data_IF_644658291434
#
_entry.id   IF_644658291434
#
_cell.length_a   1.000
_cell.length_b   1.000
_cell.length_c   1.000
_cell.angle_alpha   90.00
_cell.angle_beta   90.00
_cell.angle_gamma   90.00
#
_symmetry.space_group_name_H-M   'P 1'
#
loop_
_entity.id
_entity.type
_entity.pdbx_description
1 polymer ?
#
# COMPACT_ATOMS: atom_id res chain seq x y z
N UNK A 1 17.25 -3.71 -10.44
CA UNK A 1 15.52 -2.88 -10.11
C UNK A 1 14.39 -3.47 -9.28
N UNK A 2 13.98 -4.93 -10.28
CA UNK A 2 13.34 -5.74 -9.13
C UNK A 2 13.95 -5.74 -7.68
N UNK A 3 14.91 -6.06 -7.25
CA UNK A 3 15.27 -5.62 -5.58
C UNK A 3 14.78 -4.24 -4.61
N UNK A 4 15.24 -2.88 -5.72
CA UNK A 4 15.09 -1.90 -4.99
C UNK A 4 13.28 -1.94 -4.89
N UNK A 5 12.31 -2.18 -5.76
CA UNK A 5 11.10 -2.48 -5.64
C UNK A 5 10.49 -2.60 -4.02
N UNK A 6 11.57 -3.36 -3.27
CA UNK A 6 11.66 -3.90 -2.00
C UNK A 6 11.31 -2.38 -1.46
N UNK A 7 12.03 -2.11 -1.04
CA UNK A 7 12.08 -0.55 -0.51
C UNK A 7 10.86 0.85 -0.91
N UNK A 8 10.68 0.80 -2.12
CA UNK A 8 8.92 1.41 -2.46
C UNK A 8 8.42 0.99 -1.67
N UNK A 9 7.88 -0.65 -2.31
CA UNK A 9 6.84 -1.47 -1.61
C UNK A 9 7.03 -2.63 -1.24
N UNK A 10 7.35 -3.64 -0.06
CA UNK A 10 7.85 -4.64 0.07
C UNK A 10 6.92 -6.08 -0.59
N UNK A 11 6.03 -5.49 -1.09
CA UNK A 11 5.05 -6.62 -2.17
C UNK A 11 5.31 -6.60 -3.71
N UNK A 12 5.94 -4.81 -3.94
CA UNK A 12 6.40 -4.80 -5.72
C UNK A 12 7.67 -6.05 -5.87
N UNK A 13 8.38 -6.33 -4.84
CA UNK A 13 9.57 -6.66 -5.59
C UNK A 13 9.32 -8.11 -5.65
N UNK A 14 8.16 -8.90 -4.75
CA UNK A 14 7.87 -10.29 -5.00
C UNK A 14 7.54 -10.59 -6.44
N UNK A 15 6.31 -9.84 -6.61
CA UNK A 15 5.71 -9.73 -8.05
C UNK A 15 6.34 -9.10 -9.20
N UNK A 16 7.57 -8.39 -8.77
CA UNK A 16 8.42 -8.25 -9.81
C UNK A 16 9.12 -9.32 -10.24
N UNK A 17 9.78 -9.48 -9.14
CA UNK A 17 10.49 -10.98 -9.39
C UNK A 17 9.56 -12.00 -10.00
N UNK A 18 8.92 -12.41 -9.85
CA UNK A 18 7.93 -13.09 -10.19
C UNK A 18 7.44 -12.93 -11.72
N UNK A 19 6.89 -11.72 -12.07
CA UNK A 19 6.85 -11.56 -13.35
C UNK A 19 8.10 -11.54 -14.18
N UNK A 20 9.48 -11.21 -14.28
CA UNK A 20 10.86 -11.65 -14.64
C UNK A 20 10.82 -13.41 -14.84
N UNK A 21 10.87 -13.88 -13.77
CA UNK A 21 10.89 -15.23 -13.99
C UNK A 21 9.80 -16.13 -14.38
N UNK A 22 8.35 -15.25 -14.73
CA UNK A 22 7.48 -15.85 -15.71
C UNK A 22 7.82 -15.60 -17.52
N UNK A 23 8.63 -14.77 -17.28
CA UNK A 23 8.95 -14.34 -18.71
C UNK A 23 10.33 -15.04 -19.42
N UNK A 24 11.16 -15.09 -18.17
CA UNK A 24 12.43 -16.16 -18.30
C UNK A 24 12.20 -17.39 -18.92
N UNK A 25 11.07 -18.21 -18.16
CA UNK A 25 10.20 -19.49 -18.88
C UNK A 25 9.81 -19.59 -20.05
N UNK A 26 9.33 -18.54 -20.67
CA UNK A 26 9.33 -17.95 -22.07
C UNK A 26 10.37 -18.07 -22.91
N UNK A 27 11.36 -17.41 -22.46
CA UNK A 27 12.53 -17.05 -22.96
C UNK A 27 13.41 -18.42 -23.19
N UNK A 28 13.68 -19.16 -22.19
CA UNK A 28 14.44 -20.18 -22.20
C UNK A 28 13.56 -21.74 -22.27
N UNK A 29 12.45 -21.48 -22.70
CA UNK A 29 11.57 -22.64 -23.00
C UNK A 29 12.63 -23.93 -23.70
N UNK A 30 12.34 -25.05 -23.21
CA UNK A 30 13.14 -26.14 -23.30
C UNK A 30 14.85 -26.48 -23.09
N UNK A 31 15.39 -25.08 -22.23
CA UNK A 31 16.40 -24.86 -21.70
C UNK A 31 16.64 -24.35 -20.26
N UNK A 32 16.06 -25.78 -19.44
CA UNK A 32 16.11 -25.46 -17.98
C UNK A 32 17.11 -24.88 -17.62
N UNK A 33 18.79 -25.69 -17.65
CA UNK A 33 19.98 -24.93 -17.34
C UNK A 33 20.03 -23.22 -17.46
N UNK A 34 20.15 -23.07 -19.05
CA UNK A 34 19.91 -21.59 -18.89
C UNK A 34 18.72 -21.01 -17.71
N UNK A 35 17.70 -21.35 -17.95
CA UNK A 35 15.89 -20.72 -17.24
C UNK A 35 16.87 -20.33 -15.77
N UNK A 36 17.17 -21.64 -15.33
CA UNK A 36 17.84 -21.46 -13.60
C UNK A 36 19.18 -20.89 -13.31
N UNK A 37 20.26 -20.77 -14.10
CA UNK A 37 21.13 -19.77 -14.33
C UNK A 37 20.32 -18.41 -14.37
N UNK A 38 19.42 -18.17 -15.27
CA UNK A 38 19.53 -16.81 -15.21
C UNK A 38 18.26 -16.59 -14.34
N UNK A 39 17.29 -17.19 -13.83
CA UNK A 39 16.95 -17.20 -13.13
C UNK A 39 17.60 -16.56 -11.00
N UNK A 40 18.77 -17.69 -10.82
CA UNK A 40 19.39 -17.67 -9.67
C UNK A 40 20.27 -15.93 -10.10
N UNK A 41 20.48 -15.59 -11.35
CA UNK A 41 21.00 -14.33 -11.20
C UNK A 41 20.27 -13.05 -10.98
N UNK A 42 19.11 -13.37 -11.53
CA UNK A 42 18.02 -12.35 -11.33
C UNK A 42 17.66 -12.60 -9.63
N UNK A 43 17.70 -13.24 -9.25
CA UNK A 43 17.42 -13.11 -7.52
C UNK A 43 18.42 -13.20 -6.38
N UNK A 44 19.84 -13.23 -6.81
CA UNK A 44 20.80 -12.70 -6.39
C UNK A 44 20.84 -11.51 -6.51
N UNK A 45 20.91 -11.01 -7.78
CA UNK A 45 20.89 -9.29 -8.41
C UNK A 45 19.55 -8.40 -7.36
N UNK A 46 18.49 -9.30 -7.42
CA UNK A 46 17.70 -8.33 -6.70
C UNK A 46 17.89 -8.48 -4.88
N UNK A 47 18.49 -9.73 -4.16
CA UNK A 47 18.75 -9.58 -2.76
C UNK A 47 19.97 -8.55 -3.14
N UNK A 48 21.40 -8.59 -3.64
CA UNK A 48 22.09 -7.67 -3.53
C UNK A 48 21.61 -5.92 -3.48
N UNK A 49 20.61 -5.83 -4.39
CA UNK A 49 19.84 -4.42 -4.75
C UNK A 49 19.24 -4.02 -3.32
N UNK A 50 18.26 -5.22 -2.70
CA UNK A 50 17.65 -5.14 -1.61
C UNK A 50 18.48 -5.02 0.11
N UNK A 51 19.63 -5.71 -0.36
CA UNK A 51 20.67 -5.88 0.67
C UNK A 51 20.80 -4.37 1.94
N UNK A 52 21.15 -3.34 1.05
CA UNK A 52 21.26 -2.21 2.24
C UNK A 52 20.01 -1.84 2.73
N UNK A 53 19.15 -1.98 2.74
CA UNK A 53 17.48 -1.34 2.71
C UNK A 53 17.32 -2.36 3.68
N UNK A 54 17.66 -3.82 3.47
CA UNK A 54 17.18 -5.12 4.77
C UNK A 54 17.97 -4.86 6.00
N UNK A 55 19.09 -4.36 5.89
CA UNK A 55 20.00 -4.54 7.09
C UNK A 55 19.14 -3.46 7.94
N UNK A 56 18.25 -2.25 7.78
CA UNK A 56 18.08 -1.60 8.56
C UNK A 56 16.41 -1.30 8.52
N UNK A 57 15.95 -1.72 7.78
CA UNK A 57 14.19 -2.10 7.87
C UNK A 57 14.03 -2.84 9.08
N UNK A 58 13.06 -2.68 9.90
CA UNK A 58 12.64 -3.60 10.68
C UNK A 58 11.11 -3.73 10.15
N UNK A 59 11.24 -4.77 9.24
CA UNK A 59 9.23 -5.33 9.05
C UNK A 59 8.27 -4.96 9.99
N UNK A 60 7.25 -5.30 9.97
CA UNK A 60 6.14 -5.83 10.77
C UNK A 60 6.18 -7.03 11.22
N UNK A 61 6.20 -7.95 11.66
CA UNK A 61 6.41 -8.95 12.08
C UNK A 61 4.55 -9.55 12.02
N UNK A 62 4.27 -10.55 11.57
CA UNK A 62 3.05 -11.73 11.33
C UNK A 62 2.47 -11.77 12.98
N UNK A 63 1.13 -11.53 13.11
CA UNK A 63 0.64 -11.91 14.54
C UNK A 63 0.51 -13.02 14.75
N UNK A 64 0.14 -14.05 15.91
CA UNK A 64 -0.33 -15.22 16.06
C UNK A 64 -1.49 -15.52 14.97
N UNK A 65 -2.15 -16.40 14.92
CA UNK A 65 -3.29 -16.46 14.70
C UNK A 65 -4.07 -17.17 15.81
N UNK A 66 -4.86 -17.41 16.28
CA UNK A 66 -5.37 -17.98 17.33
C UNK A 66 -6.17 -19.40 17.18
N UNK A 67 -6.46 -19.66 15.52
CA UNK A 67 -6.31 -20.86 15.29
C UNK A 67 -5.73 -21.88 14.89
N UNK A 68 -4.07 -21.25 14.99
CA UNK A 68 -2.89 -21.96 14.65
C UNK A 68 -2.60 -22.19 15.93
N UNK A 69 -2.15 -23.63 15.94
CA UNK A 69 -1.54 -24.06 17.21
C UNK A 69 -0.15 -23.67 17.78
N UNK A 70 -0.02 -22.86 18.87
CA UNK A 70 0.82 -21.85 19.39
C UNK A 70 2.61 -23.06 19.05
N UNK A 71 2.79 -24.46 18.80
CA UNK A 71 3.63 -25.17 18.30
C UNK A 71 3.99 -25.03 16.98
N UNK A 72 3.41 -24.88 16.17
CA UNK A 72 3.46 -24.26 14.70
C UNK A 72 3.65 -22.70 14.25
N UNK A 73 3.21 -22.22 14.71
CA UNK A 73 3.64 -20.52 15.06
C UNK A 73 5.23 -19.94 15.70
N UNK A 74 5.41 -20.84 16.49
CA UNK A 74 6.42 -20.71 17.19
C UNK A 74 7.91 -21.41 16.02
N UNK A 75 7.45 -21.98 15.22
CA UNK A 75 8.55 -22.65 14.62
C UNK A 75 9.59 -21.88 13.50
N UNK A 76 10.46 -21.55 13.01
CA UNK A 76 11.32 -21.10 12.27
C UNK A 76 10.83 -21.22 10.99
N UNK A 77 10.42 -19.88 10.44
CA UNK A 77 9.98 -19.83 8.66
C UNK A 77 8.86 -19.77 8.92
N UNK A 78 7.84 -21.29 9.35
CA UNK A 78 6.93 -22.18 9.11
C UNK A 78 5.37 -20.93 9.75
N UNK A 79 6.15 -20.26 10.81
CA UNK A 79 5.13 -19.99 12.21
C UNK A 79 5.37 -18.70 10.90
N UNK A 80 6.36 -18.21 10.49
CA UNK A 80 6.67 -16.71 10.49
C UNK A 80 5.48 -16.55 9.10
N UNK A 81 5.41 -17.68 8.30
CA UNK A 81 4.22 -17.89 7.15
C UNK A 81 2.70 -17.96 7.46
N UNK A 82 2.76 -18.44 8.96
CA UNK A 82 1.32 -19.06 9.29
C UNK A 82 0.50 -17.38 10.22
N UNK A 83 1.85 -16.47 10.82
CA UNK A 83 1.56 -15.42 11.48
C UNK A 83 1.35 -14.11 10.54
N UNK A 84 1.84 -14.28 9.24
CA UNK A 84 1.80 -13.22 8.19
C UNK A 84 0.61 -13.25 7.45
N UNK A 85 0.32 -14.51 6.99
CA UNK A 85 -0.48 -15.19 6.05
C UNK A 85 -2.12 -15.70 6.92
N UNK A 86 -2.98 -15.25 6.53
CA UNK A 86 -4.22 -16.28 6.60
C UNK A 86 -5.09 -16.50 5.65
N UNK A 87 -5.82 -17.54 5.66
CA UNK A 87 -6.65 -18.42 4.97
C UNK A 87 -8.11 -17.10 4.87
N UNK A 88 -8.99 -16.75 4.06
CA UNK A 88 -10.05 -16.18 3.66
C UNK A 88 -11.36 -17.32 3.98
N UNK A 89 -12.17 -17.11 4.88
CA UNK A 89 -13.03 -18.41 5.39
C UNK A 89 -14.00 -17.63 5.30
N UNK A 90 -14.26 -16.53 4.92
CA UNK A 90 -15.80 -15.99 4.84
C UNK A 90 -16.23 -15.41 3.13
N UNK A 91 -17.27 -14.53 3.23
CA UNK A 91 -17.82 -14.42 2.03
C UNK A 91 -16.64 -14.18 0.87
N UNK A 92 -16.34 -14.58 -0.17
CA UNK A 92 -15.81 -14.20 -0.89
C UNK A 92 -16.39 -13.11 -2.41
N UNK A 93 -15.38 -12.41 -2.79
CA UNK A 93 -16.12 -11.18 -3.87
C UNK A 93 -17.41 -11.90 -4.96
N UNK A 94 -18.34 -11.15 -4.63
CA UNK A 94 -19.49 -11.40 -5.51
C UNK A 94 -18.76 -11.41 -7.08
N UNK A 95 -19.62 -11.94 -7.91
CA UNK A 95 -19.74 -11.53 -9.47
C UNK A 95 -19.61 -10.06 -9.74
N UNK A 96 -20.55 -9.91 -9.37
CA UNK A 96 -21.53 -8.57 -10.19
C UNK A 96 -20.01 -7.68 -9.84
N UNK A 97 -19.19 -7.63 -8.47
CA UNK A 97 -18.38 -6.33 -7.99
C UNK A 97 -17.33 -6.82 -8.87
N UNK A 98 -17.06 -8.12 -9.29
CA UNK A 98 -15.56 -8.39 -10.03
C UNK A 98 -15.78 -7.96 -11.72
N UNK A 99 -17.07 -8.24 -11.69
CA UNK A 99 -17.45 -7.06 -13.28
C UNK A 99 -17.21 -6.11 -13.35
N UNK A 100 -17.79 -5.44 -12.16
CA UNK A 100 -17.58 -3.76 -12.12
C UNK A 100 -16.08 -3.36 -12.33
N UNK A 101 -15.41 -4.13 -11.31
CA UNK A 101 -13.89 -3.64 -11.37
C UNK A 101 -12.85 -4.42 -12.47
N UNK A 102 -13.51 -5.55 -12.64
CA UNK A 102 -12.51 -6.26 -14.01
C UNK A 102 -12.57 -6.62 -15.09
N UNK A 103 -14.61 -5.58 -15.22
CA UNK A 103 -14.84 -6.51 -16.38
C UNK A 103 -14.20 -5.53 -18.17
N UNK A 104 -13.48 -5.16 -18.02
CA UNK A 104 -12.84 -4.04 -19.20
C UNK A 104 -11.77 -4.96 -19.63
N UNK A 105 -10.91 -5.45 -18.55
CA UNK A 105 -10.01 -6.29 -19.08
C UNK A 105 -10.38 -7.53 -19.50
N UNK A 106 -11.19 -7.96 -18.64
CA UNK A 106 -11.94 -9.40 -19.28
C UNK A 106 -12.71 -9.31 -20.95
N UNK A 107 -13.27 -8.20 -21.04
CA UNK A 107 -13.57 -8.22 -22.41
C UNK A 107 -12.54 -8.12 -23.08
N UNK A 108 -11.40 -7.34 -23.02
CA UNK A 108 -10.31 -7.13 -24.10
C UNK A 108 -9.65 -8.51 -24.31
N UNK A 109 -9.17 -9.10 -23.04
CA UNK A 109 -8.78 -10.88 -22.72
C UNK A 109 -10.13 -11.64 -23.82
N UNK A 110 -11.29 -11.56 -23.77
CA UNK A 110 -11.85 -12.37 -24.76
C UNK A 110 -12.17 -12.34 -26.18
N UNK A 111 -12.23 -10.88 -26.53
CA UNK A 111 -11.38 -10.48 -27.46
C UNK A 111 -10.36 -10.86 -28.48
N UNK A 112 -9.29 -10.70 -27.75
CA UNK A 112 -7.83 -11.13 -28.05
C UNK A 112 -7.60 -12.52 -28.00
N UNK A 113 -8.21 -13.41 -27.63
CA UNK A 113 -8.04 -14.79 -27.39
C UNK A 113 -9.30 -15.27 -28.48
N UNK A 114 -10.39 -14.75 -28.40
CA UNK A 114 -10.75 -15.04 -29.69
C UNK A 114 -10.24 -14.24 -31.23
N UNK A 115 -9.84 -14.06 -31.34
CA UNK A 115 -9.00 -13.19 -32.35
C UNK A 115 -7.88 -14.09 -32.73
N UNK A 116 -7.39 -14.41 -31.62
CA UNK A 116 -6.19 -15.46 -32.00
C UNK A 116 -6.44 -17.24 -32.28
N UNK A 117 -7.40 -17.70 -31.49
CA UNK A 117 -8.16 -18.63 -32.45
C UNK A 117 -9.01 -18.87 -33.29
N UNK A 118 -9.45 -17.37 -34.21
CA UNK A 118 -9.63 -17.66 -35.35
C UNK A 118 -9.09 -17.77 -36.19
N UNK A 119 -7.81 -17.02 -36.06
CA UNK A 119 -6.64 -17.33 -37.11
C UNK A 119 -5.92 -18.74 -37.14
N UNK A 120 -5.87 -19.17 -35.81
CA UNK A 120 -4.90 -20.54 -35.45
C UNK A 120 -5.43 -21.28 -34.70
N UNK A 121 -6.73 -21.87 -35.30
CA UNK A 121 -7.29 -23.19 -34.99
C UNK A 121 -7.20 -24.03 -34.39
N UNK A 122 -5.82 -24.22 -34.26
CA UNK A 122 -4.55 -25.47 -34.34
C UNK A 122 -4.76 -25.15 -32.59
N UNK A 123 -4.75 -24.10 -31.80
CA UNK A 123 -4.80 -23.76 -30.15
C UNK A 123 -5.59 -24.30 -29.44
N UNK A 124 -7.46 -24.36 -30.41
CA UNK A 124 -8.40 -24.95 -30.02
C UNK A 124 -8.21 -26.65 -29.99
N UNK A 125 -7.88 -27.07 -30.44
CA UNK A 125 -7.49 -28.40 -30.56
C UNK A 125 -6.54 -29.34 -29.05
N UNK A 126 -8.01 -30.20 -28.81
CA UNK A 126 -7.39 -30.85 -27.42
C UNK A 126 -6.82 -32.31 -27.87
N UNK A 127 -6.25 -32.29 -26.85
CA UNK A 127 -5.25 -33.92 -27.13
C UNK A 127 -6.34 -34.96 -26.10
N UNK A 128 -6.84 -35.93 -27.20
CA UNK A 128 -7.78 -36.74 -26.53
C UNK A 128 -7.11 -37.26 -25.11
N UNK A 129 -6.33 -37.23 -25.17
CA UNK A 129 -5.28 -38.08 -23.65
C UNK A 129 -5.59 -36.83 -22.26
N UNK A 130 -6.20 -35.56 -22.66
CA UNK A 130 -6.14 -34.42 -22.07
C UNK A 130 -7.22 -34.30 -21.54
N UNK A 131 -8.22 -34.48 -22.31
CA UNK A 131 -9.84 -34.04 -22.20
C UNK A 131 -10.36 -35.05 -20.83
N UNK A 132 -9.77 -35.89 -20.54
CA UNK A 132 -10.56 -36.07 -19.33
C UNK A 132 -10.23 -35.16 -17.77
N UNK A 133 -8.41 -35.01 -18.12
CA UNK A 133 -8.14 -34.18 -16.97
C UNK A 133 -8.72 -32.57 -17.08
N UNK A 134 -8.42 -31.97 -18.19
CA UNK A 134 -9.36 -30.53 -18.67
C UNK A 134 -10.88 -30.78 -18.02
N UNK A 135 -11.66 -32.28 -18.47
CA UNK A 135 -13.04 -31.75 -18.11
C UNK A 135 -13.32 -31.91 -16.18
N UNK A 136 -12.54 -33.23 -16.07
CA UNK A 136 -12.16 -33.28 -14.28
C UNK A 136 -11.93 -31.78 -13.59
N UNK A 137 -10.97 -30.78 -14.31
CA UNK A 137 -10.75 -29.67 -13.68
C UNK A 137 -11.83 -28.83 -13.61
N UNK A 138 -12.69 -28.69 -14.79
CA UNK A 138 -13.72 -28.08 -15.10
C UNK A 138 -14.71 -28.10 -14.26
N UNK A 139 -14.89 -29.55 -14.04
CA UNK A 139 -16.35 -29.79 -13.32
C UNK A 139 -15.83 -29.06 -11.72
N UNK A 140 -14.46 -29.46 -11.37
CA UNK A 140 -14.06 -28.99 -9.66
C UNK A 140 -13.85 -27.64 -9.51
N UNK A 141 -13.36 -26.93 -10.46
CA UNK A 141 -13.59 -25.69 -10.79
C UNK A 141 -15.28 -24.96 -10.37
N UNK A 142 -15.93 -25.57 -11.25
CA UNK A 142 -16.94 -25.47 -11.41
C UNK A 142 -17.91 -26.10 -9.80
N UNK A 143 -17.76 -27.02 -9.16
CA UNK A 143 -18.53 -27.53 -7.91
C UNK A 143 -17.68 -26.71 -6.99
N UNK A 144 -16.90 -26.03 -6.84
CA UNK A 144 -16.01 -24.93 -6.21
C UNK A 144 -16.54 -23.59 -6.22
N UNK A 145 -16.83 -23.18 -7.53
CA UNK A 145 -16.92 -21.90 -8.04
C UNK A 145 -18.94 -21.45 -7.57
N UNK A 146 -19.55 -22.62 -7.95
CA UNK A 146 -20.92 -22.89 -6.84
C UNK A 146 -21.09 -23.09 -5.60
N UNK A 147 -20.38 -23.57 -5.18
CA UNK A 147 -20.24 -23.65 -3.85
C UNK A 147 -20.24 -22.81 -2.73
N UNK A 148 -18.97 -21.78 -3.54
CA UNK A 148 -17.66 -21.53 -2.49
C UNK A 148 -17.65 -19.58 -2.94
N UNK A 149 -16.68 -19.46 -4.29
CA UNK A 149 -16.25 -18.34 -4.98
C UNK A 149 -16.35 -18.09 -6.17
N UNK A 150 -17.49 -16.96 -6.88
CA UNK A 150 -17.56 -16.65 -7.63
C UNK A 150 -16.41 -16.36 -8.28
N UNK A 151 -15.42 -15.97 -8.18
CA UNK A 151 -13.89 -15.43 -8.48
C UNK A 151 -13.11 -16.26 -9.19
N UNK A 152 -13.55 -17.59 -8.90
CA UNK A 152 -12.94 -18.87 -9.54
C UNK A 152 -13.42 -18.78 -10.93
N UNK A 153 -15.06 -18.99 -10.94
CA UNK A 153 -15.90 -18.74 -12.83
C UNK A 153 -15.04 -17.01 -13.58
N UNK A 154 -15.14 -15.94 -12.88
CA UNK A 154 -15.17 -14.62 -13.42
C UNK A 154 -13.51 -14.41 -13.60
N UNK A 155 -12.55 -15.09 -12.92
CA UNK A 155 -11.04 -14.79 -12.93
C UNK A 155 -10.27 -16.36 -12.97
N UNK A 156 -10.96 -17.00 -12.68
CA UNK A 156 -10.08 -18.43 -12.67
C UNK A 156 -10.40 -19.34 -14.20
N UNK A 157 -11.30 -19.37 -14.85
CA UNK A 157 -11.54 -19.65 -16.41
C UNK A 157 -10.82 -18.59 -17.13
N UNK A 158 -11.09 -17.16 -16.96
CA UNK A 158 -10.02 -16.66 -18.11
C UNK A 158 -8.16 -17.01 -17.83
N UNK A 159 -8.05 -17.01 -16.28
CA UNK A 159 -6.36 -17.54 -16.09
C UNK A 159 -6.07 -18.46 -16.58
N UNK A 160 -6.85 -19.87 -16.91
CA UNK A 160 -6.95 -21.29 -16.95
C UNK A 160 -6.89 -21.21 -18.72
N UNK A 161 -7.43 -19.88 -19.35
CA UNK A 161 -7.41 -20.06 -20.65
C UNK A 161 -6.21 -19.20 -21.27
N UNK A 162 -6.05 -18.30 -20.20
CA UNK A 162 -4.47 -17.55 -20.48
C UNK A 162 -3.36 -18.75 -20.38
N UNK A 163 -3.15 -19.39 -19.37
CA UNK A 163 -2.11 -20.29 -19.29
C UNK A 163 -2.41 -21.63 -20.47
N UNK A 164 -3.35 -21.66 -21.04
CA UNK A 164 -3.65 -22.97 -22.47
C UNK A 164 -2.75 -22.08 -23.51
N UNK A 165 -3.15 -20.93 -23.65
CA UNK A 165 -2.52 -19.85 -24.76
C UNK A 165 -1.09 -19.95 -24.68
N UNK A 166 -0.73 -19.57 -23.73
CA UNK A 166 0.72 -19.65 -23.07
C UNK A 166 1.41 -21.25 -23.88
N UNK A 167 0.81 -21.98 -23.19
CA UNK A 167 1.91 -23.21 -23.58
C UNK A 167 1.39 -23.43 -25.07
N UNK A 168 0.18 -23.56 -25.47
CA UNK A 168 -0.25 -23.84 -27.20
C UNK A 168 0.18 -22.88 -28.36
N UNK A 169 0.38 -21.65 -27.79
CA UNK A 169 0.81 -20.99 -28.89
C UNK A 169 1.91 -21.15 -29.33
N UNK A 170 2.47 -21.19 -30.90
CA UNK A 170 3.88 -21.00 -31.48
C UNK A 170 4.48 -19.75 -31.64
N UNK A 171 3.16 -17.96 -31.35
CA UNK A 171 3.51 -17.33 -31.31
C UNK A 171 4.30 -16.44 -30.05
N UNK A 172 5.53 -16.18 -30.35
CA UNK A 172 5.99 -15.54 -29.11
C UNK A 172 4.98 -14.33 -28.46
N UNK A 173 4.68 -13.21 -29.62
CA UNK A 173 4.00 -12.10 -28.66
C UNK A 173 2.09 -12.74 -27.99
N UNK A 174 1.89 -13.47 -28.90
CA UNK A 174 0.99 -14.33 -28.02
C UNK A 174 0.91 -15.01 -26.59
N UNK A 175 2.24 -15.42 -26.94
CA UNK A 175 2.70 -16.29 -25.55
C UNK A 175 2.74 -15.30 -24.36
N UNK A 176 3.32 -13.88 -24.72
CA UNK A 176 4.12 -12.94 -24.02
C UNK A 176 2.58 -12.38 -23.29
N UNK A 177 1.62 -11.83 -23.93
CA UNK A 177 0.27 -11.05 -23.63
C UNK A 177 -0.25 -12.43 -22.96
N UNK A 178 -0.55 -13.83 -23.33
CA UNK A 178 -1.44 -14.27 -22.49
C UNK A 178 -0.40 -14.88 -21.31
N UNK A 179 0.85 -14.86 -21.26
CA UNK A 179 1.47 -14.39 -19.59
C UNK A 179 1.08 -13.54 -18.80
N UNK A 180 1.01 -12.13 -19.41
CA UNK A 180 0.90 -11.28 -18.66
C UNK A 180 -0.32 -10.91 -17.95
N UNK A 181 -1.76 -11.50 -18.93
CA UNK A 181 -3.26 -11.87 -18.54
C UNK A 181 -3.16 -12.98 -17.86
N UNK A 182 -2.13 -13.90 -18.25
CA UNK A 182 -2.23 -14.86 -16.54
C UNK A 182 -1.80 -14.52 -15.10
N UNK A 183 -0.40 -13.85 -15.24
CA UNK A 183 -0.50 -13.16 -14.10
C UNK A 183 -1.10 -12.09 -13.43
N UNK A 184 -1.58 -11.23 -14.45
CA UNK A 184 -2.77 -10.12 -13.90
C UNK A 184 -3.53 -10.85 -13.37
N UNK A 185 -4.39 -11.91 -13.36
CA UNK A 185 -5.37 -12.78 -13.14
C UNK A 185 -5.08 -14.03 -11.55
N UNK A 186 -3.69 -13.98 -11.68
CA UNK A 186 -3.38 -14.89 -10.90
C UNK A 186 -2.93 -13.70 -9.64
N UNK A 187 -2.64 -12.75 -9.72
CA UNK A 187 -2.81 -11.42 -8.25
C UNK A 187 -3.99 -10.86 -7.97
N UNK A 188 -4.94 -11.08 -8.87
CA UNK A 188 -6.50 -11.24 -8.43
C UNK A 188 -7.39 -12.23 -7.49
N UNK A 189 -6.81 -13.53 -7.95
CA UNK A 189 -7.46 -14.30 -7.58
C UNK A 189 -6.51 -14.91 -6.15
N UNK A 190 -5.32 -14.28 -5.95
CA UNK A 190 -5.08 -15.02 -4.77
C UNK A 190 -5.75 -14.09 -3.39
N UNK A 191 -6.23 -13.18 -3.38
CA UNK A 191 -6.63 -12.60 -1.94
C UNK A 191 -8.25 -13.10 -2.29
N UNK A 192 -8.43 -13.70 -3.31
CA UNK A 192 -9.79 -14.49 -2.65
C UNK A 192 -9.86 -15.82 -1.99
N UNK A 193 -8.54 -16.45 -1.53
CA UNK A 193 -8.21 -17.49 -0.84
C UNK A 193 -7.31 -17.21 0.15
N UNK A 194 -6.19 -16.05 0.17
CA UNK A 194 -5.17 -15.62 1.23
C UNK A 194 -5.27 -14.72 1.66
N UNK A 195 -4.85 -14.28 2.98
CA UNK A 195 -4.31 -12.25 2.91
C UNK A 195 -3.58 -12.76 4.27
N UNK A 196 -3.11 -10.97 4.15
CA UNK A 196 -1.82 -10.53 5.02
C UNK A 196 -2.57 -10.47 6.57
N UNK A 197 -2.03 -11.21 7.45
CA UNK A 197 -2.75 -11.22 8.69
C UNK A 197 -2.12 -9.67 9.48
N UNK A 198 -3.16 -8.68 9.11
CA UNK A 198 -2.69 -7.38 9.97
C UNK A 198 -3.79 -6.52 10.65
N UNK A 199 -3.64 -5.49 11.42
CA UNK A 199 -4.14 -4.96 12.41
C UNK A 199 -6.10 -4.81 11.62
N UNK A 200 -6.50 -4.88 10.59
CA UNK A 200 -7.80 -4.88 10.16
C UNK A 200 -8.24 -6.37 10.26
N UNK A 201 -7.36 -7.00 9.96
CA UNK A 201 -8.50 -8.50 10.09
C UNK A 201 -9.26 -9.24 8.91
N UNK A 202 -8.99 -8.26 7.83
CA UNK A 202 -9.67 -8.67 6.97
C UNK A 202 -8.79 -8.86 5.71
N UNK A 203 -9.05 -8.89 4.60
CA UNK A 203 -8.10 -8.78 3.27
C UNK A 203 -7.86 -7.42 2.24
N UNK A 204 -8.41 -6.53 3.20
CA UNK A 204 -8.37 -5.18 1.96
C UNK A 204 -6.99 -5.03 1.73
N UNK A 205 -6.21 -4.58 2.57
CA UNK A 205 -4.50 -4.61 2.55
C UNK A 205 -3.77 -5.65 1.21
N UNK A 206 -3.99 -6.87 1.29
CA UNK A 206 -3.94 -7.73 0.61
C UNK A 206 -4.38 -7.11 -0.63
N UNK A 207 -5.17 -6.95 -1.17
CA UNK A 207 -6.24 -6.92 -2.29
C UNK A 207 -5.82 -5.14 -3.19
N UNK A 208 -5.17 -4.16 -2.16
CA UNK A 208 -5.19 -2.89 -2.24
C UNK A 208 -3.21 -3.76 -3.03
N UNK A 209 -2.36 -4.16 -2.41
CA UNK A 209 -1.12 -4.27 -2.82
C UNK A 209 -1.18 -4.53 -3.64
N UNK A 210 -1.94 -6.56 -4.07
CA UNK A 210 -2.03 -7.07 -5.18
C UNK A 210 -1.85 -6.32 -6.20
N UNK A 211 -3.85 -5.53 -6.15
CA UNK A 211 -4.63 -5.34 -7.37
C UNK A 211 -4.03 -4.12 -8.07
N UNK A 212 -3.24 -3.31 -7.26
CA UNK A 212 -2.30 -2.09 -7.94
C UNK A 212 -1.11 -2.85 -8.96
N UNK A 213 -0.90 -4.08 -8.68
CA UNK A 213 0.04 -4.31 -9.76
C UNK A 213 -0.65 -5.38 -10.98
N UNK A 214 -1.64 -6.29 -10.31
CA UNK A 214 -2.99 -6.80 -11.11
C UNK A 214 -3.02 -5.44 -12.43
N UNK A 215 -3.79 -4.42 -11.80
CA UNK A 215 -4.46 -3.27 -12.81
C UNK A 215 -2.99 -2.85 -13.81
N UNK A 216 -1.71 -3.16 -13.19
CA UNK A 216 -0.77 -2.37 -14.21
C UNK A 216 -0.40 -3.19 -15.62
N UNK A 217 -0.28 -4.68 -14.89
CA UNK A 217 0.02 -5.52 -15.69
C UNK A 217 -1.16 -5.76 -16.64
N UNK A 218 -2.42 -5.74 -16.26
CA UNK A 218 -3.02 -5.77 -17.59
C UNK A 218 -3.68 -4.85 -18.14
N UNK A 219 -3.59 -3.67 -17.71
CA UNK A 219 -3.71 -2.27 -18.64
C UNK A 219 -2.48 -2.22 -19.58
N UNK A 220 -1.03 -3.16 -19.35
CA UNK A 220 -0.44 -3.24 -20.90
C UNK A 220 -0.59 -4.26 -21.55
N UNK A 221 -0.85 -5.31 -20.70
CA UNK A 221 -1.37 -6.34 -21.47
C UNK A 221 -2.27 -6.13 -22.22
N UNK A 222 -3.79 -5.56 -21.75
CA UNK A 222 -4.60 -5.03 -22.45
C UNK A 222 -4.36 -3.74 -23.94
N UNK A 223 -3.45 -2.96 -23.31
CA UNK A 223 -3.01 -2.08 -24.84
C UNK A 223 -2.77 -3.10 -25.79
N UNK A 224 -1.54 -3.77 -25.65
CA UNK A 224 -0.93 -4.26 -26.55
C UNK A 224 -1.84 -5.49 -27.15
N UNK A 225 -2.64 -6.50 -26.79
CA UNK A 225 -3.28 -7.13 -27.22
C UNK A 225 -4.52 -6.23 -28.05
N UNK A 226 -5.17 -5.25 -27.84
CA UNK A 226 -5.68 -4.32 -28.41
C UNK A 226 -5.27 -4.24 -29.56
N UNK A 227 -3.67 -3.55 -29.57
CA UNK A 227 -2.80 -2.94 -31.03
C UNK A 227 -3.39 -4.01 -31.83
N UNK A 228 -2.62 -5.44 -31.10
CA UNK A 228 -2.19 -6.84 -31.86
C UNK A 228 -3.10 -6.97 -32.85
N UNK A 229 -4.51 -7.51 -31.74
CA UNK A 229 -5.67 -7.64 -32.34
C UNK A 229 -6.28 -6.76 -33.38
N UNK A 230 -6.31 -5.74 -33.30
CA UNK A 230 -6.47 -4.70 -34.20
C UNK A 230 -6.31 -5.06 -35.65
N UNK A 231 -4.72 -4.42 -35.72
CA UNK A 231 -3.72 -4.48 -36.47
C UNK A 231 -3.56 -5.83 -37.28
N UNK A 232 -3.26 -7.08 -36.25
CA UNK A 232 -3.52 -8.32 -36.99
C UNK A 232 -4.76 -8.94 -37.80
N UNK A 233 -5.81 -8.75 -37.18
CA UNK A 233 -7.59 -8.97 -37.18
C UNK A 233 -8.10 -8.08 -38.45
N UNK A 234 -7.76 -6.83 -38.91
CA UNK A 234 -8.43 -6.14 -39.87
C UNK A 234 -7.66 -5.76 -41.02
N UNK A 235 -5.87 -5.84 -41.17
CA UNK A 235 -5.32 -4.99 -41.74
C UNK A 235 -5.65 -3.48 -41.56
N UNK A 236 -5.04 -2.62 -42.65
CA UNK A 236 -5.84 -1.43 -42.82
C UNK A 236 -6.94 -1.17 -43.53
N UNK A 237 -7.51 -2.10 -43.44
CA UNK A 237 -8.96 -2.54 -44.29
C UNK A 237 -10.23 -1.86 -43.21
N UNK A 238 -10.36 -1.82 -42.20
CA UNK A 238 -11.88 -1.86 -41.42
C UNK A 238 -11.41 -0.28 -40.12
N UNK A 239 -11.72 0.92 -41.11
CA UNK A 239 -11.57 2.25 -39.85
C UNK A 239 -12.67 2.23 -38.99
N UNK A 240 -13.47 1.14 -38.96
CA UNK A 240 -14.19 1.73 -37.88
C UNK A 240 -13.86 0.94 -36.38
N UNK A 241 -13.20 -0.32 -36.28
CA UNK A 241 -12.73 -0.70 -35.18
C UNK A 241 -11.51 0.24 -34.78
N UNK A 242 -10.70 0.76 -35.70
CA UNK A 242 -9.54 1.74 -34.97
C UNK A 242 -10.27 3.24 -34.77
N UNK A 243 -11.07 3.44 -35.25
CA UNK A 243 -12.10 4.59 -34.67
C UNK A 243 -12.27 4.53 -33.25
N UNK A 244 -12.97 3.72 -33.39
CA UNK A 244 -13.68 2.77 -31.93
C UNK A 244 -12.60 2.71 -31.09
N UNK A 245 -11.48 2.11 -30.80
CA UNK A 245 -9.96 2.11 -30.36
C UNK A 245 -9.52 3.52 -29.99
N UNK A 246 -9.64 4.18 -30.57
CA UNK A 246 -9.07 5.89 -30.84
C UNK A 246 -10.36 6.88 -30.40
N UNK A 247 -11.36 6.51 -29.86
CA UNK A 247 -12.37 7.11 -29.14
C UNK A 247 -12.58 6.62 -27.55
N UNK A 248 -11.99 5.14 -27.45
CA UNK A 248 -11.72 4.56 -26.45
C UNK A 248 -10.64 5.42 -25.26
N UNK A 249 -9.86 5.35 -26.84
CA UNK A 249 -8.85 5.99 -25.73
C UNK A 249 -8.35 7.35 -25.83
N UNK A 250 -9.23 8.07 -26.33
CA UNK A 250 -9.43 9.68 -26.00
C UNK A 250 -10.20 9.58 -24.74
N UNK A 251 -11.55 8.88 -24.91
CA UNK A 251 -12.46 9.09 -23.77
C UNK A 251 -11.70 8.87 -22.23
N UNK A 252 -10.41 8.03 -22.36
CA UNK A 252 -9.75 7.39 -21.33
C UNK A 252 -8.61 8.38 -20.91
N UNK A 253 -8.16 9.08 -21.75
CA UNK A 253 -6.85 10.07 -21.52
C UNK A 253 -7.69 11.42 -20.90
N UNK A 254 -8.69 11.19 -20.93
CA UNK A 254 -9.20 12.83 -20.08
C UNK A 254 -9.46 12.66 -18.57
N UNK A 255 -9.53 10.98 -18.29
CA UNK A 255 -9.49 10.85 -16.58
C UNK A 255 -8.40 11.56 -16.04
N UNK A 256 -7.48 11.86 -16.34
CA UNK A 256 -6.00 12.87 -15.60
C UNK A 256 -6.66 14.17 -15.47
N UNK A 257 -6.47 14.59 -16.48
CA UNK A 257 -6.84 15.96 -16.20
C UNK A 257 -7.59 16.01 -15.67
N UNK A 258 -8.88 15.85 -16.06
CA UNK A 258 -9.94 16.02 -15.55
C UNK A 258 -10.03 15.62 -13.75
N UNK A 259 -9.50 14.32 -13.37
CA UNK A 259 -9.70 14.27 -11.95
C UNK A 259 -8.45 15.22 -11.30
N UNK A 260 -7.51 15.37 -12.02
CA UNK A 260 -6.07 16.31 -11.30
C UNK A 260 -6.92 18.02 -11.38
N UNK A 261 -8.26 18.08 -12.01
CA UNK A 261 -8.41 19.33 -11.98
C UNK A 261 -9.87 19.23 -10.43
N UNK A 262 -10.50 18.26 -10.85
CA UNK A 262 -11.65 18.40 -9.93
C UNK A 262 -10.69 18.16 -8.63
N UNK A 263 -9.79 17.28 -8.16
CA UNK A 263 -9.11 16.83 -6.62
C UNK A 263 -8.60 18.12 -6.24
N UNK A 264 -8.05 19.22 -7.14
CA UNK A 264 -7.56 20.42 -6.83
C UNK A 264 -8.47 21.73 -7.06
N UNK A 265 -9.72 21.67 -7.45
CA UNK A 265 -10.53 22.75 -7.51
C UNK A 265 -10.04 23.33 -8.41
N UNK A 266 -9.81 23.05 -9.30
CA UNK A 266 -9.26 24.28 -10.57
C UNK A 266 -7.51 24.47 -10.07
N UNK A 267 -7.02 24.30 -9.33
CA UNK A 267 -5.89 24.58 -8.72
C UNK A 267 -6.19 26.12 -8.13
N UNK A 268 -7.06 26.29 -7.91
CA UNK A 268 -7.64 28.14 -7.35
C UNK A 268 -6.70 28.63 -6.31
N UNK A 269 -6.68 27.39 -5.38
CA UNK A 269 -6.01 27.78 -4.04
C UNK A 269 -4.47 27.24 -3.77
N UNK A 270 -3.99 26.33 -4.72
CA UNK A 270 -2.40 25.41 -4.30
C UNK A 270 -1.64 26.64 -5.08
N UNK A 271 -0.64 27.20 -4.77
CA UNK A 271 0.65 27.36 -5.43
C UNK A 271 1.89 26.72 -5.17
N UNK A 272 2.65 26.43 -6.24
CA UNK A 272 3.53 25.93 -6.07
C UNK A 272 3.83 24.10 -4.81
N UNK A 273 4.89 23.88 -4.84
CA UNK A 273 5.40 22.80 -4.52
C UNK A 273 5.78 22.61 -2.90
N UNK A 274 5.08 23.55 -2.38
CA UNK A 274 5.63 24.29 -0.78
C UNK A 274 4.71 23.34 0.34
N UNK A 275 4.84 21.96 0.55
CA UNK A 275 3.56 21.44 1.52
C UNK A 275 3.44 22.23 3.01
N UNK A 276 3.76 22.74 3.40
CA UNK A 276 3.44 24.11 4.50
C UNK A 276 3.09 24.76 4.12
N UNK A 277 2.92 25.60 2.76
CA UNK A 277 2.26 27.11 2.18
C UNK A 277 0.53 26.92 3.50
N UNK A 278 0.02 25.70 3.21
CA UNK A 278 -1.92 25.92 3.71
C UNK A 278 -1.45 26.22 5.01
N UNK A 279 -0.29 25.08 6.19
CA UNK A 279 -0.36 25.75 7.36
C UNK A 279 -0.48 27.47 7.95
N UNK A 280 0.04 28.05 6.81
CA UNK A 280 0.27 29.44 7.22
C UNK A 280 -0.82 30.05 7.24
N UNK A 281 -1.94 29.39 6.11
CA UNK A 281 -2.57 30.05 5.61
C UNK A 281 -4.27 30.11 6.65
N UNK A 282 -3.84 28.37 7.64
CA UNK A 282 -4.84 28.58 8.59
C UNK A 282 -4.23 30.07 10.17
N UNK A 283 -3.45 30.37 10.11
CA UNK A 283 -2.74 31.75 10.81
C UNK A 283 -2.97 31.53 12.15
N UNK A 284 -2.65 29.64 12.52
CA UNK A 284 -2.51 29.62 13.78
C UNK A 284 -1.47 29.84 14.92
N UNK A 285 0.09 30.51 14.07
CA UNK A 285 1.06 29.91 14.82
C UNK A 285 1.69 28.72 14.80
N UNK A 286 1.39 27.67 13.86
CA UNK A 286 1.80 26.24 13.73
C UNK A 286 2.73 26.41 13.21
N UNK A 287 3.03 26.92 11.67
CA UNK A 287 3.85 27.08 10.83
C UNK A 287 5.40 27.66 11.62
N UNK A 288 5.01 28.30 12.59
CA UNK A 288 5.79 28.89 13.43
C UNK A 288 6.41 28.63 14.50
N UNK A 289 5.79 27.12 14.90
CA UNK A 289 6.68 26.13 15.88
C UNK A 289 7.13 25.22 15.05
N UNK A 290 6.54 25.07 14.07
CA UNK A 290 6.95 23.84 13.31
C UNK A 290 8.41 24.46 12.79
N UNK A 291 8.72 25.82 12.14
CA UNK A 291 10.00 26.67 11.57
C UNK A 291 10.85 26.54 13.14
N UNK A 292 10.34 27.26 14.54
CA UNK A 292 10.91 27.02 15.25
C UNK A 292 11.71 25.80 15.90
N UNK A 293 10.87 24.82 15.84
CA UNK A 293 11.19 23.60 15.94
C UNK A 293 12.59 22.90 15.45
N UNK A 294 12.04 23.00 14.03
CA UNK A 294 13.32 22.79 12.91
C UNK A 294 14.58 23.14 13.08
N UNK A 295 14.74 24.51 13.48
CA UNK A 295 15.69 25.47 13.94
C UNK A 295 16.60 25.13 14.86
N UNK A 296 15.60 24.66 16.34
CA UNK A 296 16.48 24.52 17.42
C UNK A 296 16.63 23.15 17.80
N UNK A 297 16.17 22.18 17.23
CA UNK A 297 15.75 20.83 17.75
C UNK A 297 17.67 20.17 17.26
N UNK A 298 17.75 19.13 18.03
CA UNK A 298 19.02 18.17 17.72
C UNK A 298 18.85 16.92 17.47
N UNK A 299 19.42 16.09 16.56
CA UNK A 299 19.59 14.70 16.47
C UNK A 299 19.12 14.07 17.76
N UNK A 300 18.12 12.95 18.02
CA UNK A 300 18.19 12.50 19.36
C UNK A 300 16.81 12.86 20.04
N UNK A 301 16.28 14.67 19.50
CA UNK A 301 15.87 14.95 20.53
C UNK A 301 14.79 15.02 20.17
N UNK A 302 13.44 15.04 21.40
CA UNK A 302 11.79 14.57 21.00
C UNK A 302 11.49 15.36 21.59
N UNK A 303 9.89 15.81 20.98
CA UNK A 303 8.76 16.89 21.50
C UNK A 303 7.92 15.97 22.24
N UNK A 304 7.07 17.04 22.75
CA UNK A 304 5.86 16.56 23.97
C UNK A 304 5.03 17.61 22.48
N UNK A 305 4.16 16.66 21.91
CA UNK A 305 2.82 17.28 21.18
C UNK A 305 1.73 16.20 21.70
N UNK A 306 0.37 16.63 21.10
CA UNK A 306 -0.96 16.05 21.29
C UNK A 306 -0.76 14.76 20.26
N UNK A 307 -1.35 13.81 21.14
CA UNK A 307 -1.31 12.41 20.38
C UNK A 307 -2.52 12.44 19.55
N UNK A 308 -2.25 11.89 17.98
CA UNK A 308 -3.31 11.99 16.84
C UNK A 308 -4.28 10.91 16.82
N UNK A 309 -5.33 11.35 16.22
CA UNK A 309 -6.44 10.80 15.54
C UNK A 309 -5.93 9.92 13.84
N UNK A 310 -5.12 9.93 13.89
CA UNK A 310 -4.77 9.45 11.96
C UNK A 310 -5.14 10.80 11.24
N UNK A 311 -5.82 10.61 10.26
CA UNK A 311 -5.94 12.16 9.01
C UNK A 311 -7.04 12.80 10.08
N UNK A 312 -6.83 13.33 11.34
CA UNK A 312 -7.72 14.70 11.73
C UNK A 312 -6.61 15.80 11.68
N UNK A 313 -8.31 16.62 11.70
CA UNK A 313 -7.38 17.98 10.78
C UNK A 313 -8.46 18.63 11.67
N UNK A 314 -7.78 19.78 12.47
CA UNK A 314 -7.95 21.53 12.98
C UNK A 314 -7.72 22.05 12.64
N UNK A 315 -8.98 22.95 11.96
CA UNK A 315 -8.92 24.43 11.37
C UNK A 315 -7.80 24.26 10.11
N UNK A 316 -7.65 23.37 9.00
CA UNK A 316 -6.88 22.98 8.51
C UNK A 316 -5.87 22.38 8.35
N UNK A 317 -5.61 21.97 9.55
CA UNK A 317 -3.77 21.90 10.05
C UNK A 317 -4.18 20.14 10.69
N UNK A 318 -3.17 19.86 9.93
CA UNK A 318 -3.77 18.21 10.49
C UNK A 318 -2.67 18.12 11.72
N UNK A 319 -3.40 16.88 12.55
CA UNK A 319 -2.88 16.27 13.98
C UNK A 319 -1.53 15.84 14.02
N UNK A 320 -0.58 15.92 14.85
CA UNK A 320 1.14 15.72 15.07
C UNK A 320 1.39 16.60 14.12
N UNK A 321 1.47 17.80 13.29
CA UNK A 321 1.76 18.77 12.20
C UNK A 321 3.16 18.44 12.64
N UNK A 322 3.80 18.93 13.81
CA UNK A 322 5.08 19.66 14.37
C UNK A 322 6.07 18.01 14.27
N UNK A 323 5.45 16.98 14.77
CA UNK A 323 6.75 16.20 14.87
C UNK A 323 6.65 15.48 13.09
N UNK A 324 5.08 15.62 12.21
CA UNK A 324 5.32 15.37 10.53
C UNK A 324 6.12 16.09 9.78
N UNK A 325 6.18 17.64 10.00
CA UNK A 325 6.98 18.36 9.17
C UNK A 325 8.50 18.68 9.67
N UNK A 326 8.49 18.21 11.26
CA UNK A 326 10.21 18.74 10.95
C UNK A 326 11.02 17.19 11.28
N UNK A 327 10.91 16.42 11.28
CA UNK A 327 11.42 15.07 11.62
C UNK A 327 11.72 14.67 12.82
N UNK A 328 11.33 15.48 13.87
CA UNK A 328 11.44 15.69 15.55
C UNK A 328 10.43 14.34 16.01
N UNK A 329 10.95 13.51 16.39
CA UNK A 329 9.87 12.33 16.85
C UNK A 329 9.00 13.07 17.86
N UNK A 330 7.86 12.54 18.32
CA UNK A 330 7.38 12.72 19.78
C UNK A 330 7.02 11.68 20.10
N UNK A 331 6.53 11.91 21.62
CA UNK A 331 6.20 10.63 22.35
C UNK A 331 5.14 9.52 21.87
N UNK A 332 4.13 9.83 21.09
CA UNK A 332 3.59 8.92 20.38
C UNK A 332 2.55 9.87 19.21
N UNK A 333 2.47 9.47 18.54
CA UNK A 333 1.66 10.26 16.98
C UNK A 333 0.62 9.58 16.84
N UNK A 334 0.39 9.13 15.56
CA UNK A 334 -1.25 9.08 15.32
C UNK A 334 -1.38 7.03 15.77
N UNK A 335 -2.25 6.77 16.73
CA UNK A 335 -2.37 5.21 17.39
C UNK A 335 -2.83 4.57 16.60
N UNK A 336 -3.09 4.67 15.73
CA UNK A 336 -4.17 3.37 14.57
C UNK A 336 -2.46 3.60 13.74
N UNK A 337 -2.10 4.34 13.55
CA UNK A 337 -0.46 3.71 12.52
C UNK A 337 0.01 3.13 12.95
N UNK A 338 0.77 3.98 14.03
CA UNK A 338 2.02 3.15 15.33
C UNK A 338 1.47 1.43 15.10
N UNK A 339 -0.10 1.39 16.05
CA UNK A 339 -0.19 -0.13 16.07
C UNK A 339 -0.31 -0.94 14.25
N UNK A 340 -0.41 -0.10 13.42
CA UNK A 340 -0.57 -0.69 11.99
C UNK A 340 1.37 -0.89 11.85
N UNK A 341 2.06 -0.60 11.89
CA UNK A 341 3.33 -0.49 11.91
C UNK A 341 4.58 -1.50 12.50
N UNK A 342 4.09 -1.59 13.79
CA UNK A 342 4.72 -1.92 15.30
C UNK A 342 3.81 -3.38 15.48
N UNK A 343 2.64 -4.01 15.40
CA UNK A 343 1.87 -4.84 15.01
C UNK A 343 2.89 -5.92 14.89
N UNK A 344 2.90 -6.97 16.06
CA UNK A 344 3.34 -8.34 16.29
C UNK A 344 4.65 -8.05 16.98
N UNK A 345 5.49 -6.55 17.15
CA UNK A 345 6.67 -6.09 17.46
C UNK A 345 6.00 -5.73 19.00
N UNK A 346 5.61 -5.34 19.49
CA UNK A 346 5.25 -5.33 20.88
C UNK A 346 4.14 -6.09 21.05
N UNK A 347 4.13 -7.18 22.69
CA UNK A 347 3.26 -7.51 23.16
C UNK A 347 1.80 -6.84 23.47
N UNK A 348 0.95 -7.02 23.11
CA UNK A 348 -0.38 -6.31 23.44
C UNK A 348 -0.11 -4.45 22.79
N UNK A 349 -0.38 -4.01 22.22
CA UNK A 349 0.10 -2.67 21.50
C UNK A 349 -0.92 -1.88 21.67
N UNK A 350 -2.15 -2.25 21.66
CA UNK A 350 -3.53 -1.53 22.10
C UNK A 350 -3.08 -0.74 23.60
N UNK A 351 -2.93 -1.61 24.79
CA UNK A 351 -2.42 -1.12 26.20
C UNK A 351 -0.93 -0.43 26.18
N UNK A 352 -0.08 -0.83 25.35
CA UNK A 352 1.20 -0.18 25.13
C UNK A 352 0.92 1.26 24.25
N UNK A 353 -0.06 1.46 23.06
CA UNK A 353 -0.55 2.68 22.65
C UNK A 353 -0.69 3.81 23.62
N UNK A 354 -2.09 3.23 24.43
CA UNK A 354 -2.75 4.32 25.08
C UNK A 354 -2.02 4.94 26.47
N UNK A 355 -1.30 3.99 27.06
CA UNK A 355 -0.13 4.46 27.93
C UNK A 355 0.34 5.53 27.37
N UNK A 356 1.28 4.88 26.34
CA UNK A 356 2.37 6.17 25.36
C UNK A 356 1.19 7.58 25.26
N UNK A 357 0.41 7.28 24.93
CA UNK A 357 -1.08 8.77 24.31
C UNK A 357 -1.23 9.28 26.18
N UNK A 358 -1.36 8.55 26.97
CA UNK A 358 -2.08 8.72 28.35
C UNK A 358 -0.52 9.80 28.68
N UNK A 359 0.80 9.40 28.57
CA UNK A 359 2.31 10.23 29.01
C UNK A 359 1.99 11.78 28.13
N UNK A 360 1.46 11.46 26.65
CA UNK A 360 1.80 12.21 26.36
C UNK A 360 0.52 13.26 26.24
N UNK A 361 -0.35 13.48 27.11
CA UNK A 361 -1.41 14.28 27.33
C UNK A 361 -1.14 14.33 28.65
N UNK A 362 -0.29 13.83 29.45
CA UNK A 362 -0.01 14.24 30.68
C UNK A 362 1.13 14.95 30.51
N UNK A 363 2.12 14.61 30.27
CA UNK A 363 3.33 15.87 29.91
C UNK A 363 2.68 17.53 29.21
N UNK A 364 1.95 17.40 28.13
CA UNK A 364 1.79 18.24 27.07
C UNK A 364 0.56 19.13 28.30
N UNK A 365 -0.40 18.57 29.42
CA UNK A 365 -1.03 19.43 30.39
C UNK A 365 -0.58 19.36 31.50
N UNK A 366 1.10 19.69 31.85
CA UNK A 366 1.70 19.92 32.77
C UNK A 366 2.07 19.27 33.75
N UNK A 367 1.65 17.62 33.85
CA UNK A 367 1.86 17.00 34.97
C UNK A 367 3.23 16.12 35.23
N UNK A 368 4.02 16.01 36.39
CA UNK A 368 5.34 15.61 36.35
C UNK A 368 5.51 13.87 35.97
N UNK A 369 5.42 13.67 35.13
CA UNK A 369 5.68 12.64 34.88
C UNK A 369 7.01 11.58 33.73
N UNK A 370 7.45 10.67 33.99
CA UNK A 370 8.76 10.26 33.68
C UNK A 370 8.21 9.68 31.95
N UNK A 371 8.42 10.56 31.13
CA UNK A 371 8.14 10.34 29.16
C UNK A 371 9.55 9.52 28.88
N UNK A 372 9.46 8.70 28.18
CA UNK A 372 10.75 7.66 27.46
C UNK A 372 10.31 7.73 26.03
N UNK A 373 11.17 8.58 25.14
CA UNK A 373 12.37 9.63 24.91
C UNK A 373 11.97 10.79 26.23
N UNK A 374 12.36 11.07 27.07
CA UNK A 374 11.94 12.23 27.55
C UNK A 374 11.85 13.42 26.91
N UNK A 375 11.00 14.63 26.34
CA UNK A 375 10.22 15.50 25.35
C UNK A 375 11.59 16.52 26.04
N UNK A 376 12.37 17.36 25.00
CA UNK A 376 13.38 18.37 25.28
C UNK A 376 11.72 19.61 25.03
N UNK A 377 11.41 19.20 23.98
CA UNK A 377 10.13 20.50 24.20
C UNK A 377 8.42 20.24 24.38
N UNK A 378 7.81 21.00 25.14
CA UNK A 378 6.66 21.06 24.96
C UNK A 378 5.82 21.81 23.91
N UNK A 379 5.26 21.14 23.24
CA UNK A 379 4.44 22.57 22.33
C UNK A 379 2.86 22.67 22.40
N UNK A 380 2.28 23.60 22.57
CA UNK A 380 1.27 23.93 23.27
C UNK A 380 0.18 24.73 22.08
N UNK A 381 -0.47 24.35 21.18
CA UNK A 381 -0.80 25.28 20.39
C UNK A 381 -2.66 24.90 20.02
N UNK A 382 -2.81 25.11 19.26
CA UNK A 382 -4.54 25.01 18.71
C UNK A 382 -4.99 23.91 18.98
N UNK A 383 -4.23 22.91 18.36
CA UNK A 383 -4.47 21.33 18.46
C UNK A 383 -4.89 20.39 19.57
N UNK A 384 -3.34 21.14 20.81
CA UNK A 384 -3.37 20.64 22.09
C UNK A 384 -4.41 21.86 23.10
N UNK A 385 -5.21 23.00 22.75
CA UNK A 385 -6.20 23.27 23.58
C UNK A 385 -7.33 23.19 22.93
N UNK A 386 -7.63 22.34 21.84
CA UNK A 386 -8.93 22.43 21.10
C UNK A 386 -9.12 21.38 20.66
N UNK A 387 -7.89 20.12 20.65
CA UNK A 387 -7.92 19.13 19.88
C UNK A 387 -9.25 18.34 19.70
N UNK A 388 -9.47 18.13 21.26
CA UNK A 388 -10.16 17.00 21.96
C UNK A 388 -11.80 17.10 21.49
N UNK A 389 -12.17 18.12 20.37
CA UNK A 389 -13.03 18.37 19.89
C UNK A 389 -13.64 17.44 18.45
N UNK A 390 -12.43 17.00 17.97
CA UNK A 390 -11.63 16.40 16.81
C UNK A 390 -11.34 14.77 17.16
N UNK A 391 -10.30 15.10 17.88
CA UNK A 391 -9.89 13.97 18.47
C UNK A 391 -9.56 13.46 19.79
N UNK A 392 -10.88 12.59 20.43
CA UNK A 392 -10.65 11.97 21.71
C UNK A 392 -9.85 11.13 22.48
N UNK A 393 -8.77 11.18 21.86
CA UNK A 393 -7.41 10.36 22.17
C UNK A 393 -6.41 11.67 22.53
N UNK A 394 -6.92 13.01 22.25
CA UNK A 394 -6.04 14.40 22.92
C UNK A 394 -7.02 14.51 24.12
N UNK A 395 -6.52 14.62 25.57
CA UNK A 395 -7.14 15.02 26.40
C UNK A 395 -7.54 16.68 26.66
N UNK A 396 -8.73 16.75 27.48
CA UNK A 396 -9.57 17.98 27.57
C UNK A 396 -8.14 18.37 28.38
N UNK A 397 -7.30 20.00 27.93
CA UNK A 397 -6.08 20.46 28.69
C UNK A 397 -7.31 21.76 30.01
N UNK A 398 -6.99 21.65 30.81
CA UNK A 398 -6.99 22.52 32.01
C UNK A 398 -6.42 24.02 31.44
N UNK A 399 -7.95 25.24 31.86
CA UNK A 399 -7.05 26.63 31.65
C UNK A 399 -5.84 27.22 32.20
N UNK A 400 -5.22 26.59 33.23
CA UNK A 400 -4.09 26.68 34.02
C UNK A 400 -2.88 25.61 33.54
N UNK A 401 -3.23 25.18 32.85
CA UNK A 401 -2.23 24.59 31.64
C UNK A 401 -0.72 25.05 31.90
N UNK A 402 -0.66 26.36 31.64
CA UNK A 402 0.67 27.37 31.50
C UNK A 402 1.26 27.10 32.82
N UNK A 403 0.52 27.79 33.77
CA UNK A 403 1.01 27.73 34.70
C UNK A 403 1.43 26.38 35.36
N UNK A 404 0.60 25.18 35.49
CA UNK A 404 1.06 23.86 35.69
C UNK A 404 2.72 23.50 35.00
N UNK A 405 2.87 23.45 33.45
CA UNK A 405 3.81 23.49 32.96
C UNK A 405 5.07 24.41 33.70
N UNK A 406 4.59 25.39 33.90
CA UNK A 406 6.04 26.72 35.08
C UNK A 406 6.09 25.97 36.00
N UNK A 407 5.22 24.84 36.51
CA UNK A 407 5.44 24.57 38.32
C UNK A 407 6.25 23.21 37.81
N UNK A 408 5.40 22.81 36.98
CA UNK A 408 6.55 21.36 36.26
C UNK A 408 7.84 21.63 35.96
N UNK A 409 8.36 22.86 36.21
CA UNK A 409 9.76 23.30 36.05
C UNK A 409 9.88 23.40 34.19
N UNK A 410 9.20 23.66 33.28
CA UNK A 410 8.71 23.89 32.28
C UNK A 410 9.16 25.70 31.94
N UNK A 411 9.78 26.38 30.67
CA UNK A 411 9.80 27.63 30.75
C UNK A 411 9.59 28.10 29.26
N UNK A 412 9.20 28.85 28.94
CA UNK A 412 8.67 29.66 27.79
C UNK A 412 9.95 29.61 26.87
N UNK A 413 10.22 29.28 26.00
CA UNK A 413 11.44 29.77 24.84
C UNK A 413 10.87 29.98 23.34
N UNK A 414 9.59 30.09 23.19
CA UNK A 414 9.10 30.33 22.26
C UNK A 414 7.73 30.83 22.22
N UNK A 415 6.83 32.30 21.76
CA UNK A 415 5.77 32.31 21.39
C UNK A 415 5.44 32.73 20.84
N UNK A 416 4.48 32.98 19.88
CA UNK A 416 3.32 33.51 19.28
C UNK A 416 2.34 34.06 19.10
N UNK A 417 1.21 34.47 18.91
CA UNK A 417 -0.32 35.19 18.79
C UNK A 417 -1.55 33.60 19.48
N UNK A 418 -0.61 32.46 18.45
CA UNK A 418 -1.55 31.25 19.11
C UNK A 418 -1.22 30.35 19.38
N UNK A 419 0.50 30.40 19.59
CA UNK A 419 0.89 28.85 20.38
C UNK A 419 2.52 29.22 21.31
N UNK A 420 2.52 28.19 22.16
CA UNK A 420 3.94 28.38 22.78
C UNK A 420 4.78 27.07 22.68
N UNK A 421 6.24 27.42 22.56
CA UNK A 421 7.24 26.04 23.06
C UNK A 421 7.44 26.38 24.59
N UNK A 422 7.39 25.01 25.47
CA UNK A 422 8.33 24.98 26.55
C UNK A 422 9.72 24.31 26.48
N UNK A 423 10.85 24.43 27.43
CA UNK A 423 11.54 23.53 27.30
C UNK A 423 12.08 23.84 28.92
N UNK A 424 13.26 22.81 29.17
CA UNK A 424 14.04 22.77 30.51
C UNK A 424 14.78 23.63 30.63
N UNK A 425 14.99 24.13 31.60
CA UNK A 425 15.80 25.88 31.70
C UNK A 425 17.46 25.54 31.52
N UNK A 426 17.99 24.17 31.26
CA UNK A 426 19.30 23.78 30.52
C UNK A 426 19.01 24.29 29.51
N UNK A 427 18.14 24.30 28.53
CA UNK A 427 17.56 23.75 27.32
C UNK A 427 17.54 25.15 26.59
N UNK A 428 16.87 26.03 27.28
CA UNK A 428 16.69 27.05 27.15
C UNK A 428 17.49 28.55 26.21
N UNK A 429 18.81 28.40 26.31
CA UNK A 429 19.82 29.11 26.07
C UNK A 429 20.49 28.74 24.56
N UNK A 430 19.45 27.48 23.84
CA UNK A 430 20.53 27.57 22.50
C UNK A 430 20.30 28.88 21.01
N UNK A 431 21.47 28.79 20.87
CA UNK A 431 21.49 29.15 19.44
C UNK A 431 20.84 28.05 18.49
N UNK A 432 20.44 28.86 17.00
CA UNK A 432 20.10 28.03 16.33
C UNK A 432 20.55 27.15 15.82
N UNK A 433 20.49 25.91 14.97
CA UNK A 433 21.61 25.17 14.18
C UNK A 433 21.54 26.26 12.91
N UNK A 434 22.83 26.18 12.56
CA UNK A 434 23.40 26.81 11.65
C UNK A 434 23.25 26.18 10.03
#
# INVERSE_FOLDING_TARGET
>A
MAGLLYASNSWDAPTGIALVLLMLVLARRGRIVDWLVDSIVVVISAAIAAFPFALHYSAPVGVPDGTVPGWITDLPIVGAIFNTFGIVAWRPSGARELLIVHGAWLAIFVVFVTAVAIRDRSILKVDQRNRIWLLTAGLLALGIAVAWAPAVIVIGVPLSVAAWFVWRSRDLATQALAALFAFGFTLILIPEFFYIQDVFGDRMNTVFKLYFQAWLVLAVASAAASVVTVFRATGFRRPAATVVLALIIGATLSYTPLSADDWASGFAQRRGLDGEAYIASAGHGDLEIIEWVRAHARDGDTIAEAPGCSYGVLDGVPLNRVSAFTGVPTIVGWLGHESQWRRGQIADIGTFLDTRAGVANAVVGGDRVDARPSPRFVVLGQQELRGNAVCPTIAKIAPDVEARLTEAGWVIVYETSGARIFARPGDATTSPRR
#
